data_IF_564481505889
#
_entry.id   IF_564481505889
#
_cell.length_a   1.000
_cell.length_b   1.000
_cell.length_c   1.000
_cell.angle_alpha   90.00
_cell.angle_beta   90.00
_cell.angle_gamma   90.00
#
_symmetry.space_group_name_H-M   'P 1'
#
loop_
_entity.id
_entity.type
_entity.pdbx_description
1 polymer ?
#
# COMPACT_ATOMS: atom_id res chain seq x y z
N UNK A 1 -30.46 20.82 -29.95
CA UNK A 1 -30.55 19.02 -29.38
C UNK A 1 -28.91 18.84 -29.58
N UNK A 2 -28.22 18.79 -30.78
CA UNK A 2 -26.78 18.32 -30.83
C UNK A 2 -25.91 18.95 -30.24
N UNK A 3 -26.34 20.45 -29.36
CA UNK A 3 -25.04 20.80 -28.68
C UNK A 3 -25.24 20.50 -27.03
N UNK A 4 -25.99 19.95 -27.40
CA UNK A 4 -26.41 19.20 -25.64
C UNK A 4 -25.92 18.10 -25.42
N UNK A 5 -26.07 17.28 -26.49
CA UNK A 5 -25.92 15.75 -26.97
C UNK A 5 -23.80 15.84 -26.44
N UNK A 6 -22.92 16.69 -27.45
CA UNK A 6 -21.88 16.68 -27.44
C UNK A 6 -21.29 17.26 -26.17
N UNK A 7 -22.27 18.01 -25.02
CA UNK A 7 -21.69 18.49 -23.84
C UNK A 7 -22.15 17.38 -23.31
N UNK A 8 -22.58 16.61 -23.22
CA UNK A 8 -23.22 15.34 -22.36
C UNK A 8 -21.95 14.49 -22.48
N UNK A 9 -21.54 13.99 -23.52
CA UNK A 9 -20.72 13.73 -23.98
C UNK A 9 -19.36 13.91 -23.71
N UNK A 10 -19.04 14.82 -23.67
CA UNK A 10 -17.53 15.75 -23.37
C UNK A 10 -17.45 14.95 -21.69
N UNK A 11 -18.39 16.00 -21.29
CA UNK A 11 -18.92 15.47 -19.25
C UNK A 11 -18.38 14.06 -19.03
N UNK A 12 -19.30 12.90 -20.29
CA UNK A 12 -18.72 11.58 -19.73
C UNK A 12 -17.41 11.39 -19.95
N UNK A 13 -16.78 11.75 -21.21
CA UNK A 13 -15.25 11.11 -21.86
C UNK A 13 -14.27 11.99 -20.64
N UNK A 14 -14.74 13.15 -19.42
CA UNK A 14 -13.62 13.60 -18.65
C UNK A 14 -14.01 12.52 -17.34
N UNK A 15 -14.98 11.82 -17.29
CA UNK A 15 -15.60 11.67 -16.24
C UNK A 15 -14.75 9.62 -16.15
N UNK A 16 -15.07 9.06 -17.49
CA UNK A 16 -13.89 8.18 -17.74
C UNK A 16 -12.65 8.17 -17.71
N UNK A 17 -11.85 9.42 -17.97
CA UNK A 17 -10.08 9.82 -18.25
C UNK A 17 -9.91 9.54 -16.80
N UNK A 18 -10.57 10.57 -15.74
CA UNK A 18 -10.28 10.52 -14.48
C UNK A 18 -9.80 9.51 -13.39
N UNK A 19 -11.26 8.68 -13.39
CA UNK A 19 -11.54 7.54 -12.84
C UNK A 19 -10.13 6.37 -12.43
N UNK A 20 -9.74 6.38 -13.00
CA UNK A 20 -8.33 5.49 -13.38
C UNK A 20 -7.26 6.03 -12.15
N UNK A 21 -7.33 7.09 -12.48
CA UNK A 21 -6.17 8.15 -11.97
C UNK A 21 -6.07 7.72 -10.39
N UNK A 22 -7.56 8.07 -10.03
CA UNK A 22 -7.92 8.13 -8.32
C UNK A 22 -7.76 6.95 -7.89
N UNK A 23 -8.09 5.82 -8.39
CA UNK A 23 -7.85 4.45 -7.76
C UNK A 23 -6.13 4.23 -7.61
N UNK A 24 -5.54 4.74 -8.84
CA UNK A 24 -4.22 4.20 -8.33
C UNK A 24 -3.40 4.64 -8.10
N UNK A 25 -3.17 5.68 -7.18
CA UNK A 25 -2.33 6.54 -6.05
C UNK A 25 -2.24 5.50 -4.75
N UNK A 26 -2.14 4.70 -4.94
CA UNK A 26 -1.83 3.56 -3.62
C UNK A 26 -0.57 3.37 -3.34
N UNK A 27 0.15 3.84 -2.61
CA UNK A 27 1.64 3.75 -2.61
C UNK A 27 2.14 2.49 -2.60
N UNK A 28 3.36 2.22 -3.20
CA UNK A 28 4.24 1.46 -3.90
C UNK A 28 5.10 1.25 -3.15
N UNK A 29 6.37 0.41 -2.70
CA UNK A 29 7.26 0.41 -2.15
C UNK A 29 8.06 -1.28 -2.41
N UNK A 30 9.13 -1.25 -3.37
CA UNK A 30 9.81 -2.16 -3.50
C UNK A 30 10.58 -2.89 -2.20
N UNK A 31 10.43 -3.87 -1.45
CA UNK A 31 10.85 -4.45 -0.72
C UNK A 31 12.15 -5.91 -1.39
N UNK A 32 13.39 -5.55 -1.33
CA UNK A 32 14.64 -6.51 -1.16
C UNK A 32 14.16 -7.58 -1.21
N UNK A 33 14.21 -8.83 -1.87
CA UNK A 33 14.14 -10.10 -1.65
C UNK A 33 12.33 -10.54 -1.15
N UNK A 34 11.64 -9.67 -1.11
CA UNK A 34 10.19 -10.31 -0.81
C UNK A 34 8.94 -9.46 -1.61
N UNK A 35 9.84 -8.04 -2.51
CA UNK A 35 8.85 -8.22 -3.66
C UNK A 35 8.04 -6.70 -3.71
N UNK A 36 7.57 -6.11 -4.60
CA UNK A 36 6.44 -5.28 -4.57
C UNK A 36 5.30 -5.51 -2.97
N UNK A 37 5.32 -4.61 -2.47
CA UNK A 37 4.24 -4.41 -1.22
C UNK A 37 3.15 -2.97 -1.76
N UNK A 38 1.98 -3.21 -1.29
CA UNK A 38 1.02 -1.60 -1.86
C UNK A 38 0.45 -1.48 -0.06
N UNK A 39 0.44 -0.99 0.19
CA UNK A 39 0.21 0.09 0.94
C UNK A 39 -1.24 0.96 1.02
N UNK A 40 -1.50 1.67 1.52
CA UNK A 40 -2.58 2.63 1.70
C UNK A 40 -1.87 4.25 2.42
N UNK A 41 -3.07 4.91 1.93
CA UNK A 41 -3.02 6.43 2.66
C UNK A 41 -3.70 6.39 3.99
N UNK A 42 -3.38 6.80 5.15
CA UNK A 42 -4.61 7.14 6.55
C UNK A 42 -3.90 8.53 6.81
N UNK A 43 -4.91 8.77 7.72
CA UNK A 43 -4.31 10.52 8.69
C UNK A 43 -4.54 10.38 10.09
N UNK A 44 -3.81 11.10 10.70
CA UNK A 44 -3.94 11.13 12.20
C UNK A 44 -5.18 12.32 12.47
N UNK A 45 -6.05 11.58 13.50
CA UNK A 45 -7.01 12.05 13.83
C UNK A 45 -6.90 13.55 13.91
N UNK A 46 -5.63 13.98 15.07
CA UNK A 46 -5.41 15.29 15.30
C UNK A 46 -4.46 16.80 14.71
N UNK A 47 -3.65 15.95 14.20
CA UNK A 47 -3.10 17.21 13.05
C UNK A 47 -3.59 16.99 11.70
N UNK A 48 -4.38 15.71 11.08
CA UNK A 48 -5.01 16.02 9.95
C UNK A 48 -3.50 15.46 9.23
N UNK A 49 -2.58 14.94 9.73
CA UNK A 49 -1.44 14.44 8.52
C UNK A 49 -1.61 13.44 7.91
N UNK A 50 -1.15 13.43 6.74
CA UNK A 50 -1.53 12.19 5.97
C UNK A 50 0.16 11.37 6.17
N UNK A 51 0.30 10.04 6.31
CA UNK A 51 0.69 9.15 6.66
C UNK A 51 0.96 7.83 5.42
N UNK A 52 1.50 7.07 4.78
CA UNK A 52 1.48 5.97 4.03
C UNK A 52 1.66 4.70 5.12
N UNK A 53 1.00 3.82 5.09
CA UNK A 53 0.48 2.53 6.10
C UNK A 53 0.67 1.31 5.30
N UNK A 54 1.73 0.43 5.80
CA UNK A 54 1.68 -1.22 5.05
C UNK A 54 1.18 -2.38 6.21
N UNK A 55 0.31 -2.68 5.98
CA UNK A 55 -0.11 -3.42 6.92
C UNK A 55 -0.05 -5.08 6.00
N UNK A 56 0.21 -6.06 7.67
CA UNK A 56 0.34 -7.65 7.11
C UNK A 56 1.25 -7.64 6.37
N UNK A 57 2.25 -7.18 6.16
CA UNK A 57 3.58 -7.61 5.48
C UNK A 57 4.28 -8.84 6.40
N UNK A 58 4.16 -9.97 5.76
CA UNK A 58 4.37 -10.92 6.68
C UNK A 58 5.85 -11.42 6.09
N UNK A 59 6.21 -11.12 7.91
CA UNK A 59 8.05 -11.64 8.28
C UNK A 59 8.71 -12.23 8.65
N UNK A 60 7.39 -13.48 8.94
CA UNK A 60 8.11 -14.96 9.48
C UNK A 60 6.74 -15.94 8.57
N UNK A 61 7.58 -17.00 8.14
CA UNK A 61 6.51 -18.39 7.53
C UNK A 61 5.95 -18.37 8.88
N UNK A 62 3.88 -18.91 8.27
CA UNK A 62 2.95 -19.39 9.28
C UNK A 62 3.57 -20.53 9.99
N UNK A 63 3.36 -20.38 11.51
CA UNK A 63 3.54 -21.41 12.02
C UNK A 63 2.41 -22.24 12.19
N UNK A 64 2.62 -23.47 11.04
CA UNK A 64 1.76 -24.59 10.70
C UNK A 64 2.14 -25.58 11.64
N UNK A 65 0.93 -26.16 12.35
CA UNK A 65 1.37 -27.83 12.23
C UNK A 65 2.58 -27.78 13.82
N UNK A 66 3.47 -28.70 14.00
CA UNK A 66 4.36 -28.90 14.22
C UNK A 66 5.52 -28.11 14.96
N UNK A 67 5.12 -26.64 14.08
CA UNK A 67 6.31 -25.86 14.08
C UNK A 67 6.36 -25.08 15.39
N UNK A 68 5.41 -25.52 16.09
CA UNK A 68 4.92 -24.46 17.61
C UNK A 68 6.35 -24.28 18.69
N UNK A 69 7.43 -25.22 18.43
CA UNK A 69 8.27 -24.89 19.16
C UNK A 69 9.61 -24.96 18.31
N UNK A 70 9.42 -24.35 17.16
CA UNK A 70 11.29 -23.94 16.60
C UNK A 70 11.09 -22.65 16.75
N UNK A 71 12.85 -21.84 16.83
CA UNK A 71 12.92 -20.30 16.89
C UNK A 71 12.25 -19.56 15.80
N UNK A 72 12.00 -18.66 15.69
CA UNK A 72 11.42 -17.98 14.29
C UNK A 72 12.14 -18.54 13.41
N UNK A 73 11.52 -19.09 12.21
CA UNK A 73 12.16 -19.64 11.31
C UNK A 73 12.49 -18.01 10.20
N UNK A 74 13.19 -17.46 9.81
CA UNK A 74 13.41 -15.93 8.88
C UNK A 74 13.23 -16.79 7.65
N UNK A 75 12.58 -15.87 6.97
CA UNK A 75 12.02 -15.91 5.50
C UNK A 75 13.32 -16.09 4.61
N UNK A 76 13.33 -17.68 4.14
CA UNK A 76 14.41 -17.90 2.96
C UNK A 76 15.15 -16.67 2.24
N UNK A 77 14.24 -16.11 2.14
CA UNK A 77 15.04 -14.98 0.66
C UNK A 77 14.36 -13.72 1.41
N UNK A 78 13.57 -13.24 2.86
CA UNK A 78 14.28 -11.72 3.63
C UNK A 78 15.40 -10.99 3.20
N UNK A 79 15.79 -10.44 2.43
CA UNK A 79 16.88 -9.06 2.31
C UNK A 79 16.51 -8.58 3.92
N UNK A 80 17.84 -7.95 4.65
CA UNK A 80 17.38 -7.33 5.65
C UNK A 80 16.26 -6.57 5.91
N UNK A 81 15.62 -7.05 6.97
CA UNK A 81 14.32 -6.27 7.53
C UNK A 81 14.46 -4.80 7.63
N UNK A 82 13.62 -4.31 7.12
CA UNK A 82 13.04 -2.85 6.67
C UNK A 82 12.45 -2.38 8.29
N UNK A 83 12.61 -3.05 9.06
CA UNK A 83 12.57 -2.64 10.48
C UNK A 83 13.25 -1.73 10.97
N UNK A 84 14.90 -1.72 10.09
CA UNK A 84 15.85 -0.96 10.60
C UNK A 84 16.26 0.21 9.95
N UNK A 85 15.37 0.10 8.43
CA UNK A 85 15.75 1.05 7.64
C UNK A 85 14.29 1.89 7.39
N UNK A 86 13.24 1.90 7.70
CA UNK A 86 12.15 2.02 7.90
C UNK A 86 12.17 3.21 8.96
N UNK A 87 12.48 4.23 8.57
CA UNK A 87 12.14 5.34 9.85
C UNK A 87 10.36 5.74 9.88
N UNK A 88 10.06 5.01 10.47
CA UNK A 88 8.73 4.89 11.10
C UNK A 88 9.14 5.92 11.60
N UNK A 89 8.05 7.09 11.54
CA UNK A 89 7.51 8.40 11.99
C UNK A 89 7.40 7.56 13.68
N UNK A 90 8.59 8.47 14.36
CA UNK A 90 8.22 8.41 15.81
C UNK A 90 8.00 10.02 15.49
N UNK A 91 6.68 9.10 15.96
CA UNK A 91 5.22 10.44 16.31
C UNK A 91 5.66 10.61 18.33
N UNK A 92 6.88 11.56 18.31
CA UNK A 92 7.02 11.96 19.39
C UNK A 92 5.82 13.34 19.55
#
# INVERSE_FOLDING_TARGET
MYMAVMGLLSVILVLFCDLPNILSNAPRVNLPGQGDILGSWSETAWTNQKFQQFLSIPYAESPKGSLHLRILQHVPNGGRTLIDDLQICSIA
#
